data_IF_026306527743
#
_entry.id   IF_026306527743
#
_cell.length_a   1.000
_cell.length_b   1.000
_cell.length_c   1.000
_cell.angle_alpha   90.00
_cell.angle_beta   90.00
_cell.angle_gamma   90.00
#
_symmetry.space_group_name_H-M   'P 1'
#
loop_
_entity.id
_entity.type
_entity.pdbx_description
1 polymer ?
#
# COMPACT_ATOMS: atom_id res chain seq x y z
N UNK A 1 -58.41 -35.15 13.94
CA UNK A 1 -57.64 -36.31 14.34
C UNK A 1 -56.66 -37.10 13.45
N UNK A 2 -55.87 -36.59 12.75
CA UNK A 2 -55.11 -37.60 12.32
C UNK A 2 -53.88 -37.79 12.92
N UNK A 3 -53.84 -38.57 13.95
CA UNK A 3 -52.22 -38.90 14.72
C UNK A 3 -51.54 -39.46 14.22
N UNK A 4 -51.23 -39.24 12.69
CA UNK A 4 -49.74 -40.07 12.43
C UNK A 4 -49.64 -39.86 11.26
N UNK A 5 -49.15 -38.56 11.01
CA UNK A 5 -48.36 -37.81 9.88
C UNK A 5 -47.04 -37.45 10.41
N UNK A 6 -46.16 -38.24 11.02
CA UNK A 6 -44.67 -38.90 11.28
C UNK A 6 -43.51 -38.77 10.11
N UNK A 7 -44.44 -38.67 9.04
CA UNK A 7 -43.38 -39.23 7.76
C UNK A 7 -42.19 -37.47 7.58
N UNK A 8 -41.33 -37.88 8.48
CA UNK A 8 -40.01 -37.23 8.58
C UNK A 8 -39.65 -36.53 7.32
N UNK A 9 -39.97 -35.33 6.74
CA UNK A 9 -38.98 -35.15 5.78
C UNK A 9 -37.63 -34.32 6.52
N UNK A 10 -36.68 -34.87 5.84
CA UNK A 10 -35.29 -34.79 6.32
C UNK A 10 -33.99 -34.43 5.52
N UNK A 11 -33.83 -33.29 5.76
CA UNK A 11 -32.60 -32.62 5.23
C UNK A 11 -31.02 -32.67 5.42
N UNK A 12 -30.50 -33.40 4.26
CA UNK A 12 -28.80 -34.09 4.98
C UNK A 12 -28.17 -32.65 4.31
N UNK A 13 -27.37 -32.53 5.28
CA UNK A 13 -26.10 -31.13 5.50
C UNK A 13 -25.46 -31.85 5.54
N UNK A 14 -24.49 -31.86 4.41
CA UNK A 14 -23.07 -32.24 4.16
C UNK A 14 -22.20 -30.85 4.41
N UNK A 15 -20.69 -30.47 5.09
CA UNK A 15 -20.30 -30.08 5.43
C UNK A 15 -19.05 -29.89 5.50
N UNK A 16 -17.93 -28.71 4.61
CA UNK A 16 -16.21 -29.01 4.75
C UNK A 16 -15.89 -27.56 5.58
N UNK A 17 -15.31 -27.59 6.77
CA UNK A 17 -14.56 -26.27 7.76
C UNK A 17 -13.45 -26.80 7.60
N UNK A 18 -12.61 -25.92 6.80
CA UNK A 18 -11.15 -25.41 7.04
C UNK A 18 -10.66 -24.63 7.76
N UNK A 19 -9.55 -25.12 8.66
CA UNK A 19 -9.24 -23.86 9.65
C UNK A 19 -7.43 -23.69 8.82
N UNK A 20 -7.04 -22.23 8.59
CA UNK A 20 -5.92 -22.42 7.90
C UNK A 20 -4.92 -21.74 9.66
N UNK A 21 -4.09 -22.40 9.67
CA UNK A 21 -2.75 -21.67 10.49
C UNK A 21 -2.22 -20.50 9.68
N UNK A 22 -1.74 -19.31 10.12
CA UNK A 22 -1.64 -18.35 9.37
C UNK A 22 -0.25 -17.94 10.38
N UNK A 23 0.95 -17.43 9.46
CA UNK A 23 2.17 -16.62 9.61
C UNK A 23 1.95 -16.06 10.50
N UNK A 24 2.65 -15.92 12.09
CA UNK A 24 2.84 -14.30 12.90
C UNK A 24 3.13 -13.46 12.19
N UNK A 25 4.12 -13.33 11.28
CA UNK A 25 5.12 -12.35 10.81
C UNK A 25 4.46 -12.09 9.06
N UNK A 26 3.78 -12.67 8.24
CA UNK A 26 4.56 -13.24 6.84
C UNK A 26 5.33 -13.51 6.15
N UNK A 27 6.33 -13.66 7.23
CA UNK A 27 7.67 -14.64 6.31
C UNK A 27 7.49 -15.49 5.79
N UNK A 28 8.53 -16.06 4.89
CA UNK A 28 8.37 -17.13 4.12
C UNK A 28 8.49 -18.19 4.94
N UNK A 29 8.12 -19.59 4.82
CA UNK A 29 8.79 -20.84 5.59
C UNK A 29 9.95 -21.42 5.26
N UNK A 30 10.52 -21.40 6.49
CA UNK A 30 11.90 -21.83 6.59
C UNK A 30 11.98 -23.31 5.92
N UNK A 31 12.08 -23.32 4.24
CA UNK A 31 12.51 -24.84 4.22
C UNK A 31 13.53 -25.68 4.43
N UNK A 32 14.43 -25.44 5.56
CA UNK A 32 15.96 -25.71 6.02
C UNK A 32 15.62 -27.15 7.08
N UNK A 33 15.18 -28.18 6.46
CA UNK A 33 15.20 -29.04 7.34
C UNK A 33 16.46 -29.54 7.77
N UNK A 34 17.09 -28.98 8.73
CA UNK A 34 18.49 -29.79 9.06
C UNK A 34 18.27 -30.16 11.33
N UNK A 35 18.86 -31.47 11.21
CA UNK A 35 18.55 -31.95 12.53
C UNK A 35 20.26 -31.71 13.00
N UNK A 36 19.75 -30.29 13.99
CA UNK A 36 21.12 -29.95 14.45
C UNK A 36 21.48 -29.73 16.07
N UNK A 37 21.95 -31.29 16.60
CA UNK A 37 22.10 -31.34 18.30
C UNK A 37 22.95 -30.06 18.76
N UNK A 38 22.28 -29.68 19.69
CA UNK A 38 22.65 -29.15 20.85
C UNK A 38 24.22 -29.45 21.38
N UNK A 39 25.19 -28.81 21.47
CA UNK A 39 26.24 -28.98 22.66
C UNK A 39 26.66 -27.65 22.98
N UNK A 40 27.04 -27.38 24.19
CA UNK A 40 27.37 -26.42 25.43
C UNK A 40 28.85 -26.93 25.30
N UNK A 41 29.63 -26.37 25.64
CA UNK A 41 31.01 -26.03 26.83
C UNK A 41 31.94 -25.96 25.76
N UNK A 42 33.06 -25.08 26.53
CA UNK A 42 33.80 -24.72 26.75
C UNK A 42 35.47 -24.40 26.59
N UNK A 43 35.86 -23.22 27.67
CA UNK A 43 37.23 -23.01 27.42
C UNK A 43 38.33 -22.70 26.66
N UNK A 44 38.47 -21.24 26.61
CA UNK A 44 40.02 -21.24 27.22
C UNK A 44 40.42 -19.62 27.18
N UNK A 45 40.79 -19.92 28.65
CA UNK A 45 41.90 -18.47 28.67
C UNK A 45 43.03 -18.38 27.84
N UNK A 46 43.68 -17.10 27.70
CA UNK A 46 44.52 -16.73 27.54
C UNK A 46 45.50 -15.51 27.89
N UNK A 47 46.16 -15.20 29.54
CA UNK A 47 46.57 -14.71 29.94
C UNK A 47 48.09 -14.17 29.41
N UNK A 48 48.26 -12.77 29.26
CA UNK A 48 50.05 -12.58 28.66
C UNK A 48 49.91 -11.13 29.39
N UNK A 49 50.54 -11.31 30.89
CA UNK A 49 51.10 -9.98 31.58
C UNK A 49 52.47 -9.85 31.36
N UNK A 50 52.63 -8.42 31.46
CA UNK A 50 53.91 -7.90 31.40
C UNK A 50 55.36 -7.87 30.96
N UNK A 51 55.78 -6.35 30.74
CA UNK A 51 56.89 -6.22 30.61
C UNK A 51 57.08 -4.65 31.19
N UNK A 52 57.16 -4.09 32.43
CA UNK A 52 57.31 -3.07 33.09
C UNK A 52 58.31 -2.16 32.18
N UNK A 53 58.87 -0.92 31.97
CA UNK A 53 59.91 -0.38 31.90
C UNK A 53 59.98 1.19 32.21
N UNK A 54 60.15 1.73 33.09
CA UNK A 54 60.39 3.30 33.70
C UNK A 54 61.23 3.58 32.89
N UNK A 55 60.87 4.84 32.15
CA UNK A 55 61.49 5.94 32.37
C UNK A 55 61.17 7.09 32.31
N UNK A 56 61.53 7.60 33.00
CA UNK A 56 61.60 9.29 33.78
C UNK A 56 61.65 10.61 32.76
N UNK A 57 61.27 11.45 33.14
CA UNK A 57 61.77 12.54 32.74
C UNK A 57 61.96 13.20 31.55
N UNK A 58 61.34 14.06 30.78
CA UNK A 58 61.81 15.21 29.93
C UNK A 58 60.44 16.14 29.69
N UNK A 59 60.56 16.96 30.64
CA UNK A 59 59.27 18.36 30.40
C UNK A 59 59.41 19.20 29.23
N UNK A 60 58.85 19.25 28.69
CA UNK A 60 58.88 19.81 27.30
C UNK A 60 57.18 20.26 26.96
N UNK A 61 57.20 22.41 27.60
CA UNK A 61 56.42 23.01 27.29
C UNK A 61 55.67 22.83 26.23
N UNK A 62 55.06 22.61 25.72
CA UNK A 62 53.68 23.56 24.86
C UNK A 62 52.72 23.30 24.55
N UNK A 63 52.40 24.20 25.53
CA UNK A 63 50.97 25.08 25.83
C UNK A 63 50.39 26.50 24.92
N UNK A 64 50.24 26.29 24.08
CA UNK A 64 49.28 27.78 23.19
C UNK A 64 49.05 26.89 21.81
N UNK A 65 47.80 26.43 21.77
CA UNK A 65 47.63 25.68 20.23
C UNK A 65 45.93 25.11 20.63
N UNK A 66 45.69 24.57 21.65
CA UNK A 66 44.54 23.73 22.15
C UNK A 66 43.04 24.69 21.26
N UNK A 67 43.27 25.98 22.14
CA UNK A 67 42.21 26.70 22.10
C UNK A 67 41.65 27.01 20.42
N UNK A 68 42.94 27.25 19.77
CA UNK A 68 42.81 27.57 17.86
C UNK A 68 42.73 25.71 17.40
N UNK A 69 43.03 24.59 18.10
CA UNK A 69 42.96 23.41 17.04
C UNK A 69 41.13 23.17 17.71
N UNK A 70 40.56 23.57 18.73
CA UNK A 70 39.05 23.23 18.71
C UNK A 70 38.52 24.22 18.21
N UNK A 71 39.21 25.69 17.66
CA UNK A 71 37.91 26.65 16.77
C UNK A 71 37.99 26.05 15.37
N UNK A 72 39.28 25.17 15.04
CA UNK A 72 39.00 24.96 13.46
C UNK A 72 37.88 23.46 13.33
N UNK A 73 38.50 22.79 14.53
CA UNK A 73 37.30 21.48 14.46
C UNK A 73 35.94 21.80 14.32
N UNK A 74 35.71 22.96 15.21
CA UNK A 74 34.01 23.44 14.99
C UNK A 74 34.17 24.30 13.78
N UNK A 75 35.06 24.98 13.35
CA UNK A 75 34.88 25.62 11.92
C UNK A 75 34.35 24.12 10.69
N UNK A 76 35.38 23.35 10.80
CA UNK A 76 35.07 22.50 10.03
C UNK A 76 33.94 21.42 10.40
N UNK A 77 33.59 21.34 11.62
CA UNK A 77 32.25 20.81 12.08
C UNK A 77 30.98 21.38 11.32
N UNK A 78 30.98 22.97 11.33
CA UNK A 78 29.72 23.52 11.13
C UNK A 78 30.09 24.15 9.67
N UNK A 79 31.37 23.99 8.76
CA UNK A 79 31.36 24.13 7.17
C UNK A 79 30.67 22.63 6.66
N UNK A 80 30.95 21.48 7.71
CA UNK A 80 30.38 20.26 7.09
C UNK A 80 29.04 20.19 7.15
N UNK A 81 28.41 20.57 8.24
CA UNK A 81 27.14 21.00 8.43
C UNK A 81 26.23 21.66 7.47
N UNK A 82 26.67 23.14 7.53
CA UNK A 82 26.73 23.98 6.12
C UNK A 82 26.24 22.91 4.94
N UNK A 83 27.11 22.35 4.34
CA UNK A 83 27.41 21.59 3.46
C UNK A 83 26.76 20.74 3.13
N UNK A 84 26.38 19.99 4.41
CA UNK A 84 25.08 18.78 4.20
C UNK A 84 23.96 19.30 4.44
N UNK A 85 23.99 20.42 5.32
CA UNK A 85 21.90 21.21 5.24
C UNK A 85 22.04 21.77 3.73
N UNK A 86 22.99 22.43 3.07
CA UNK A 86 22.87 22.52 1.55
C UNK A 86 22.88 21.48 0.68
N UNK A 87 23.54 20.46 1.05
CA UNK A 87 23.03 19.32 0.01
C UNK A 87 21.82 18.82 0.49
N UNK A 88 21.11 18.95 1.41
CA UNK A 88 19.74 18.70 1.71
C UNK A 88 18.59 19.59 0.90
N UNK A 89 19.60 20.92 1.07
CA UNK A 89 18.56 21.88 0.24
C UNK A 89 18.98 22.39 -1.52
N UNK A 90 19.37 21.63 -2.01
CA UNK A 90 19.26 21.72 -3.85
C UNK A 90 20.77 20.74 -4.24
N UNK A 91 20.00 20.54 -6.01
CA UNK A 91 21.11 20.56 -6.82
C UNK A 91 21.40 21.83 -7.41
N UNK A 92 22.67 22.32 -6.87
CA UNK A 92 23.54 23.30 -6.69
C UNK A 92 22.70 24.03 -8.73
N UNK A 93 23.02 25.46 -8.25
CA UNK A 93 21.89 26.12 -9.11
C UNK A 93 20.54 26.16 -10.18
N UNK A 94 19.92 25.25 -9.36
CA UNK A 94 18.22 25.23 -9.21
C UNK A 94 17.94 26.65 -8.54
N UNK A 95 16.70 27.24 -9.58
CA UNK A 95 15.78 27.75 -9.05
C UNK A 95 14.81 27.48 -7.76
N UNK A 96 14.65 28.44 -6.89
CA UNK A 96 14.21 27.65 -5.74
C UNK A 96 12.78 28.06 -5.88
N UNK A 97 11.13 27.15 -6.01
CA UNK A 97 10.02 27.50 -5.26
C UNK A 97 9.62 27.69 -4.16
N UNK A 98 8.95 28.83 -4.01
CA UNK A 98 8.73 29.46 -2.33
C UNK A 98 7.27 28.18 -2.32
N UNK A 99 6.74 28.01 -0.91
CA UNK A 99 5.75 27.07 -0.49
C UNK A 99 4.45 28.36 -0.95
N UNK A 100 4.61 29.45 -0.93
CA UNK A 100 3.31 30.48 -1.54
C UNK A 100 2.88 30.01 -2.87
N UNK A 101 4.16 29.86 -4.09
CA UNK A 101 4.01 29.55 -4.73
C UNK A 101 3.18 28.30 -5.24
N UNK A 102 3.79 27.13 -4.61
CA UNK A 102 3.44 25.91 -4.63
C UNK A 102 1.80 26.07 -4.38
N UNK A 103 1.27 26.70 -2.83
CA UNK A 103 -0.12 26.38 -2.82
C UNK A 103 -0.60 27.51 -3.32
N UNK A 104 -0.51 28.26 -4.12
CA UNK A 104 -1.15 29.10 -5.25
C UNK A 104 -1.54 28.62 -6.43
N UNK A 105 -0.70 27.41 -6.74
CA UNK A 105 -1.20 26.74 -7.84
C UNK A 105 -2.88 26.64 -8.28
N UNK A 106 -2.69 26.69 -9.99
CA UNK A 106 -3.66 26.42 -10.44
C UNK A 106 -3.56 24.88 -11.35
N UNK A 107 -4.97 24.26 -11.67
CA UNK A 107 -4.86 23.29 -12.47
C UNK A 107 -5.89 23.01 -12.70
N UNK A 108 -6.11 22.79 -14.51
CA UNK A 108 -7.60 21.64 -14.73
C UNK A 108 -7.24 21.00 -15.43
N UNK A 109 -8.40 20.13 -15.91
CA UNK A 109 -8.85 19.03 -16.50
C UNK A 109 -9.56 18.67 -17.22
N UNK A 110 -9.10 17.63 -18.54
CA UNK A 110 -9.65 17.34 -19.48
C UNK A 110 -10.82 17.03 -19.08
N UNK A 111 -12.13 16.88 -19.39
CA UNK A 111 -13.47 16.70 -19.24
C UNK A 111 -13.58 14.80 -19.87
N UNK A 112 -13.01 14.10 -19.09
CA UNK A 112 -12.84 12.91 -19.07
C UNK A 112 -13.73 11.57 -18.33
N UNK A 113 -15.05 11.12 -18.80
CA UNK A 113 -15.75 10.64 -18.14
C UNK A 113 -15.01 9.08 -18.32
N UNK A 114 -14.97 8.99 -16.48
CA UNK A 114 -14.77 7.85 -15.96
C UNK A 114 -15.23 7.84 -14.48
N UNK A 115 -15.86 6.64 -14.22
CA UNK A 115 -15.94 6.33 -12.88
C UNK A 115 -14.57 5.42 -12.02
N UNK A 116 -14.00 4.49 -12.57
CA UNK A 116 -12.64 4.24 -11.48
C UNK A 116 -11.58 4.03 -12.26
N UNK A 117 -10.64 4.13 -11.20
CA UNK A 117 -9.24 4.21 -11.68
C UNK A 117 -8.63 2.77 -11.54
N UNK A 118 -7.93 2.10 -12.15
CA UNK A 118 -7.18 0.53 -12.11
C UNK A 118 -5.91 1.01 -12.40
N UNK A 119 -5.07 0.25 -10.87
CA UNK A 119 -3.52 0.18 -10.97
C UNK A 119 -3.10 -1.22 -10.90
N UNK A 120 -2.18 -1.44 -11.90
CA UNK A 120 -1.42 -2.72 -12.09
C UNK A 120 -0.71 -2.57 -10.68
N UNK A 121 -0.16 -3.56 -9.75
CA UNK A 121 0.50 -3.58 -9.10
C UNK A 121 2.11 -4.52 -9.31
N UNK A 122 1.97 -4.57 -10.51
CA UNK A 122 3.35 -5.17 -11.21
C UNK A 122 4.87 -3.72 -10.98
N UNK A 123 4.04 -2.34 -11.23
CA UNK A 123 5.12 -1.18 -10.60
C UNK A 123 4.08 -0.80 -9.45
N UNK A 124 4.86 -0.29 -8.10
CA UNK A 124 4.09 0.21 -6.84
C UNK A 124 3.47 1.66 -7.70
N UNK A 125 4.47 2.35 -8.42
CA UNK A 125 4.91 3.74 -8.58
C UNK A 125 3.37 3.63 -9.33
N UNK A 126 2.28 3.18 -10.17
CA UNK A 126 1.41 2.92 -11.20
C UNK A 126 0.04 3.43 -9.84
N UNK A 127 0.23 2.98 -9.02
CA UNK A 127 -1.08 3.59 -7.52
C UNK A 127 -0.57 4.89 -7.16
N UNK A 128 0.96 5.35 -7.11
CA UNK A 128 0.82 6.77 -6.67
C UNK A 128 0.54 7.60 -8.06
N UNK A 129 0.40 7.43 -9.59
CA UNK A 129 0.37 8.31 -10.62
C UNK A 129 -1.54 8.12 -10.54
N UNK A 130 -2.28 6.90 -10.07
CA UNK A 130 -3.37 6.80 -10.32
C UNK A 130 -4.12 7.92 -8.69
N UNK A 131 -3.52 7.85 -8.01
CA UNK A 131 -4.06 8.10 -6.59
C UNK A 131 -4.49 9.91 -7.06
N UNK A 132 -4.20 11.03 -8.06
CA UNK A 132 -4.34 11.99 -8.31
C UNK A 132 -5.85 12.13 -9.08
N UNK A 133 -5.84 10.71 -9.73
CA UNK A 133 -6.59 10.72 -10.77
C UNK A 133 -8.05 10.05 -10.44
N UNK A 134 -7.65 9.14 -9.10
CA UNK A 134 -8.91 8.52 -8.16
C UNK A 134 -9.55 9.87 -6.89
N UNK A 135 -8.89 10.70 -6.69
CA UNK A 135 -9.08 11.52 -5.73
C UNK A 135 -8.41 12.69 -5.70
N UNK A 136 -9.23 13.82 -5.90
CA UNK A 136 -8.43 15.27 -5.89
C UNK A 136 -9.54 16.62 -5.50
N UNK A 137 -8.83 17.97 -5.60
CA UNK A 137 -9.87 19.09 -5.08
C UNK A 137 -9.92 19.65 -6.39
N UNK A 138 -10.78 20.14 -6.84
CA UNK A 138 -11.20 21.04 -7.71
C UNK A 138 -12.66 21.85 -7.34
N UNK A 139 -12.38 23.11 -6.49
CA UNK A 139 -13.45 23.68 -5.97
C UNK A 139 -14.71 22.94 -4.41
N UNK A 140 -13.99 21.52 -4.66
CA UNK A 140 -14.57 20.50 -4.20
C UNK A 140 -14.38 18.91 -4.13
N UNK A 141 -14.19 18.23 -3.40
CA UNK A 141 -13.90 16.66 -3.02
C UNK A 141 -15.05 15.95 -4.19
N UNK A 142 -13.59 15.44 -5.36
CA UNK A 142 -14.16 14.52 -6.14
C UNK A 142 -13.27 12.71 -5.51
N UNK A 143 -14.09 11.96 -5.26
CA UNK A 143 -13.59 10.54 -5.12
C UNK A 143 -14.34 9.86 -5.88
N UNK A 144 -13.35 8.69 -6.87
CA UNK A 144 -13.79 7.43 -7.44
C UNK A 144 -12.97 6.23 -7.07
N UNK A 145 -13.30 4.92 -7.19
CA UNK A 145 -12.58 4.22 -6.68
C UNK A 145 -11.13 3.89 -7.03
N UNK A 146 -10.21 3.25 -6.26
CA UNK A 146 -8.65 3.03 -7.12
C UNK A 146 -8.73 1.67 -6.74
N UNK A 147 -8.99 0.69 -7.58
CA UNK A 147 -8.52 -0.42 -7.71
C UNK A 147 -6.94 -1.19 -7.99
N UNK A 148 -6.74 -1.86 -6.86
CA UNK A 148 -5.47 -2.49 -7.27
C UNK A 148 -5.16 -3.75 -8.01
N UNK A 149 -4.63 -4.27 -8.76
CA UNK A 149 -4.66 -5.11 -9.67
C UNK A 149 -3.21 -5.99 -10.05
N UNK A 150 -3.66 -7.25 -10.27
CA UNK A 150 -2.37 -8.13 -10.50
C UNK A 150 -2.14 -9.17 -9.59
N UNK A 151 -1.32 -10.10 -10.14
CA UNK A 151 -1.19 -11.46 -9.32
C UNK A 151 -0.26 -11.13 -8.11
N UNK A 152 -0.87 -11.81 -7.38
CA UNK A 152 -0.09 -11.66 -6.23
C UNK A 152 0.69 -12.90 -5.66
N UNK A 153 2.15 -12.75 -5.73
CA UNK A 153 3.28 -14.23 -5.34
C UNK A 153 3.30 -14.63 -4.49
N UNK A 154 2.78 -14.39 -3.34
CA UNK A 154 2.36 -15.15 -2.01
C UNK A 154 0.69 -15.83 -1.70
N UNK A 155 0.03 -15.81 -2.46
CA UNK A 155 -1.25 -16.23 -2.44
C UNK A 155 -1.04 -17.41 -3.56
N UNK A 156 -0.24 -19.05 -2.60
CA UNK A 156 -0.55 -19.88 -3.31
C UNK A 156 -1.40 -20.85 -4.38
N UNK A 157 -2.58 -20.45 -4.03
CA UNK A 157 -4.20 -20.35 -4.40
C UNK A 157 -4.62 -19.34 -5.23
N UNK A 158 -3.81 -18.42 -5.96
CA UNK A 158 -5.11 -17.22 -6.81
C UNK A 158 -4.43 -18.06 -8.14
N UNK A 159 -6.17 -18.48 -8.61
CA UNK A 159 -5.76 -18.83 -9.97
C UNK A 159 -6.14 -17.90 -11.27
N UNK A 160 -5.95 -16.47 -10.88
CA UNK A 160 -6.47 -15.65 -11.52
C UNK A 160 -5.85 -14.28 -11.08
N UNK A 161 -5.11 -13.49 -11.58
CA UNK A 161 -4.50 -12.08 -11.52
C UNK A 161 -5.45 -10.66 -11.11
N UNK A 162 -6.32 -11.15 -11.02
CA UNK A 162 -7.68 -9.98 -10.64
C UNK A 162 -7.93 -11.07 -8.77
N UNK A 163 -8.52 -10.24 -8.02
CA UNK A 163 -8.63 -10.57 -6.98
C UNK A 163 -10.16 -11.29 -7.19
N UNK A 164 -10.82 -12.02 -6.64
CA UNK A 164 -12.59 -12.25 -6.89
C UNK A 164 -13.10 -11.19 -6.56
N UNK A 165 -13.15 -10.29 -5.31
CA UNK A 165 -13.56 -9.19 -5.07
C UNK A 165 -13.19 -8.13 -5.62
N UNK A 166 -12.23 -8.26 -6.45
CA UNK A 166 -12.30 -6.80 -7.29
C UNK A 166 -13.03 -7.33 -8.54
N UNK A 167 -13.46 -8.48 -8.84
CA UNK A 167 -14.34 -9.03 -9.95
C UNK A 167 -15.35 -9.06 -9.70
N UNK A 168 -16.01 -9.04 -8.52
CA UNK A 168 -17.34 -9.29 -7.81
C UNK A 168 -17.80 -7.43 -7.97
N UNK A 169 -16.74 -6.64 -7.44
CA UNK A 169 -16.91 -5.26 -7.55
C UNK A 169 -17.24 -4.64 -8.92
N UNK A 170 -16.57 -5.14 -9.85
CA UNK A 170 -16.64 -4.70 -11.47
C UNK A 170 -18.42 -5.33 -11.84
N UNK A 171 -18.38 -6.80 -11.72
CA UNK A 171 -19.49 -7.48 -11.68
C UNK A 171 -20.90 -6.77 -10.80
N UNK A 172 -20.66 -6.22 -10.03
CA UNK A 172 -21.88 -4.94 -9.46
C UNK A 172 -22.74 -4.17 -9.91
N UNK A 173 -21.25 -3.06 -10.80
CA UNK A 173 -21.17 -1.73 -11.03
C UNK A 173 -20.64 -2.01 -12.85
N UNK A 174 -21.74 -2.77 -13.94
CA UNK A 174 -21.22 -2.99 -15.02
C UNK A 174 -21.30 -1.75 -15.80
N UNK A 175 -21.88 -1.12 -15.62
CA UNK A 175 -22.21 0.26 -16.40
C UNK A 175 -21.04 1.39 -16.33
N UNK A 176 -20.13 1.06 -15.41
CA UNK A 176 -19.09 1.73 -15.14
C UNK A 176 -17.78 2.20 -15.76
N UNK A 177 -17.40 3.25 -15.91
CA UNK A 177 -16.02 3.43 -17.48
C UNK A 177 -14.77 3.27 -16.69
N UNK A 178 -14.02 2.95 -16.80
CA UNK A 178 -12.52 2.28 -15.98
C UNK A 178 -11.56 3.23 -17.07
N UNK A 179 -10.35 3.63 -16.16
CA UNK A 179 -9.02 4.06 -16.74
C UNK A 179 -8.39 2.97 -15.99
N UNK A 180 -7.28 2.09 -17.12
CA UNK A 180 -6.30 1.07 -16.39
C UNK A 180 -4.97 1.64 -16.37
N UNK A 181 -3.92 1.58 -15.60
CA UNK A 181 -2.74 1.80 -15.75
C UNK A 181 -1.58 0.87 -14.98
N UNK A 182 -1.29 0.71 -16.18
CA UNK A 182 0.02 -0.70 -16.53
C UNK A 182 -1.21 -1.56 -17.28
N UNK A 183 -0.59 -2.58 -17.18
CA UNK A 183 -0.81 -4.34 -17.83
C UNK A 183 -2.36 -4.32 -17.58
N UNK A 184 -3.06 -4.68 -18.90
CA UNK A 184 -4.57 -5.14 -18.97
C UNK A 184 -4.66 -6.29 -18.55
N UNK A 185 -5.84 -7.13 -17.52
CA UNK A 185 -6.05 -8.30 -17.41
C UNK A 185 -7.46 -8.37 -18.31
N UNK A 186 -7.45 -9.71 -18.94
CA UNK A 186 -8.31 -10.27 -19.50
C UNK A 186 -10.04 -10.43 -18.05
N UNK A 187 -9.57 -10.07 -17.19
CA UNK A 187 -10.87 -10.18 -15.95
C UNK A 187 -11.61 -8.96 -15.78
N UNK A 188 -10.66 -8.13 -16.55
CA UNK A 188 -11.40 -7.01 -16.76
C UNK A 188 -12.47 -6.18 -17.95
N UNK A 189 -12.56 -7.53 -18.54
CA UNK A 189 -13.89 -7.22 -19.63
C UNK A 189 -15.28 -7.09 -19.07
N UNK A 190 -15.67 -7.41 -17.91
CA UNK A 190 -17.01 -7.14 -17.19
C UNK A 190 -17.20 -5.08 -17.40
N UNK A 191 -16.20 -4.36 -17.50
CA UNK A 191 -16.57 -3.06 -17.18
C UNK A 191 -15.82 -2.33 -18.77
N UNK A 192 -16.35 -1.44 -19.39
CA UNK A 192 -15.95 -0.48 -20.43
C UNK A 192 -14.81 0.04 -20.08
N UNK A 193 -13.72 0.31 -20.77
CA UNK A 193 -12.28 1.19 -20.55
C UNK A 193 -12.15 1.98 -21.73
N UNK A 194 -11.99 3.28 -20.98
CA UNK A 194 -12.03 4.53 -21.68
C UNK A 194 -10.22 4.75 -21.99
N UNK A 195 -9.75 4.09 -21.20
CA UNK A 195 -8.49 4.81 -21.47
C UNK A 195 -7.24 3.40 -20.66
N UNK A 196 -6.17 3.09 -21.61
CA UNK A 196 -5.70 2.01 -21.40
C UNK A 196 -3.87 2.66 -21.70
N UNK A 197 -3.46 2.42 -20.27
CA UNK A 197 -2.09 3.01 -20.39
C UNK A 197 -1.20 1.94 -19.75
N UNK A 198 -0.26 1.08 -21.03
CA UNK A 198 0.37 0.42 -20.63
C UNK A 198 2.15 0.64 -21.07
N UNK A 199 3.21 0.27 -20.09
CA UNK A 199 4.41 0.72 -20.44
C UNK A 199 5.34 1.15 -19.39
N UNK A 200 6.45 1.80 -19.07
CA UNK A 200 7.31 1.90 -17.94
C UNK A 200 6.18 3.11 -17.23
N UNK A 201 6.38 3.25 -16.15
CA UNK A 201 5.95 4.00 -15.26
C UNK A 201 6.21 5.44 -15.45
N UNK A 202 7.79 6.05 -16.03
CA UNK A 202 7.83 7.22 -16.76
C UNK A 202 6.98 7.58 -17.95
N UNK A 203 6.92 7.01 -18.63
CA UNK A 203 6.47 7.19 -20.44
C UNK A 203 4.80 6.85 -19.80
N UNK A 204 4.04 6.08 -18.93
CA UNK A 204 2.58 6.17 -18.54
C UNK A 204 2.51 7.38 -17.61
N UNK A 205 3.22 7.93 -17.05
CA UNK A 205 2.77 9.29 -16.35
C UNK A 205 2.49 10.34 -17.25
N UNK A 206 3.66 10.40 -17.89
CA UNK A 206 3.58 11.32 -18.94
C UNK A 206 2.64 10.95 -19.65
N UNK A 207 2.15 10.23 -20.40
CA UNK A 207 1.08 10.09 -21.24
C UNK A 207 -0.24 10.59 -20.58
N UNK A 208 -0.61 10.10 -19.26
CA UNK A 208 -1.55 10.38 -18.53
C UNK A 208 -1.90 12.13 -18.19
N UNK A 209 -0.62 12.46 -17.74
CA UNK A 209 -0.83 14.02 -17.84
C UNK A 209 -0.41 15.11 -19.00
N UNK A 210 -0.39 14.09 -19.93
CA UNK A 210 -0.46 14.66 -20.91
C UNK A 210 -2.24 14.66 -21.64
N UNK A 211 -2.61 13.51 -21.55
CA UNK A 211 -4.14 13.45 -21.71
C UNK A 211 -5.18 14.36 -21.06
N UNK A 212 -4.90 14.00 -19.34
CA UNK A 212 -5.98 13.91 -18.51
C UNK A 212 -5.96 15.92 -17.92
N UNK A 213 -4.54 16.37 -18.46
CA UNK A 213 -4.76 17.70 -17.75
C UNK A 213 -4.63 18.73 -18.89
N UNK A 214 -5.75 19.56 -18.71
CA UNK A 214 -5.45 20.88 -19.73
C UNK A 214 -4.68 21.52 -19.33
N UNK A 215 -4.36 22.02 -18.49
CA UNK A 215 -3.08 23.21 -17.84
C UNK A 215 -2.66 22.43 -16.12
N UNK A 216 -1.44 22.43 -15.75
CA UNK A 216 -1.32 22.43 -14.50
C UNK A 216 0.24 23.80 -14.17
N UNK A 217 -0.07 24.36 -13.16
CA UNK A 217 1.17 25.24 -13.11
C UNK A 217 2.55 24.48 -12.15
N UNK A 218 1.85 23.11 -11.74
CA UNK A 218 3.16 22.75 -11.23
C UNK A 218 2.90 21.31 -11.40
N UNK A 219 3.79 20.47 -11.52
CA UNK A 219 4.32 19.00 -11.19
C UNK A 219 4.60 18.72 -10.12
N UNK A 220 3.72 17.19 -9.49
CA UNK A 220 4.42 16.45 -8.96
C UNK A 220 5.79 15.51 -9.27
N UNK A 221 6.99 15.46 -9.08
CA UNK A 221 7.86 14.85 -9.91
C UNK A 221 8.66 13.97 -8.84
N UNK A 222 8.64 12.76 -9.21
CA UNK A 222 9.25 11.67 -7.89
C UNK A 222 10.24 10.69 -9.38
N UNK A 223 11.26 10.30 -8.33
CA UNK A 223 12.28 9.59 -8.98
C UNK A 223 12.21 8.24 -9.20
N UNK A 224 12.38 7.20 -9.87
CA UNK A 224 12.06 5.88 -9.84
C UNK A 224 12.73 5.39 -9.77
N UNK A 225 13.06 5.21 -7.94
CA UNK A 225 13.51 3.99 -7.54
C UNK A 225 13.15 4.21 -6.23
N UNK A 226 13.10 3.19 -5.39
CA UNK A 226 12.93 2.69 -4.09
C UNK A 226 12.46 3.49 -3.03
N UNK A 227 13.71 4.35 -2.92
CA UNK A 227 13.83 5.32 -1.89
C UNK A 227 13.25 6.60 -2.10
N UNK A 228 12.99 7.33 -3.27
CA UNK A 228 11.98 8.45 -3.41
C UNK A 228 10.56 7.83 -3.34
N UNK A 229 10.11 6.34 -3.90
CA UNK A 229 8.97 5.85 -3.53
C UNK A 229 8.23 5.94 -2.13
N UNK A 230 8.99 5.50 -1.25
CA UNK A 230 9.18 5.54 0.34
C UNK A 230 8.75 7.07 0.93
N UNK A 231 9.17 7.84 0.25
CA UNK A 231 8.64 9.73 0.71
C UNK A 231 7.39 10.09 -0.08
N UNK A 232 7.48 9.31 -1.64
CA UNK A 232 6.48 9.66 -2.35
C UNK A 232 4.93 9.52 -1.66
N UNK A 233 5.00 8.11 -0.94
CA UNK A 233 3.76 7.57 -0.61
C UNK A 233 2.71 8.27 0.32
N UNK A 234 3.66 9.49 1.11
CA UNK A 234 3.29 10.44 2.01
C UNK A 234 2.90 11.64 1.24
N UNK A 235 3.49 11.85 -0.04
CA UNK A 235 4.16 13.46 -0.51
C UNK A 235 2.72 12.94 -1.52
N UNK A 236 2.51 11.93 -2.61
CA UNK A 236 1.32 12.13 -3.35
C UNK A 236 -0.21 12.68 -2.76
N UNK A 237 -0.53 12.44 -1.55
CA UNK A 237 -1.83 13.25 -1.53
C UNK A 237 -1.52 14.85 -1.03
N UNK A 238 -1.05 15.46 -1.60
CA UNK A 238 -0.63 16.47 -2.01
C UNK A 238 -0.96 16.82 -3.60
N UNK A 239 -0.58 15.86 -4.64
CA UNK A 239 -1.24 16.45 -6.06
C UNK A 239 -2.48 16.10 -5.67
N UNK A 240 -3.29 15.40 -5.01
CA UNK A 240 -4.89 15.42 -5.23
C UNK A 240 -5.26 16.75 -4.82
N UNK A 241 -4.98 17.37 -3.25
CA UNK A 241 -5.61 18.57 -2.53
C UNK A 241 -5.13 19.75 -3.64
N UNK A 242 -4.01 19.69 -4.61
CA UNK A 242 -3.03 20.92 -5.83
C UNK A 242 -3.84 20.50 -7.09
N UNK A 243 -4.52 19.24 -7.36
CA UNK A 243 -5.35 18.63 -8.51
C UNK A 243 -3.59 18.58 -9.78
N UNK A 244 -2.86 18.24 -9.23
CA UNK A 244 -1.64 18.41 -10.09
C UNK A 244 -1.58 16.48 -10.32
N UNK A 245 -0.57 16.54 -11.95
CA UNK A 245 -0.36 15.23 -12.41
C UNK A 245 0.91 14.91 -11.70
N UNK A 246 0.89 13.58 -11.61
CA UNK A 246 2.27 13.04 -10.73
C UNK A 246 3.08 12.52 -12.09
N UNK A 247 4.35 13.12 -11.92
CA UNK A 247 5.14 12.53 -12.94
C UNK A 247 6.59 11.64 -12.15
N UNK A 248 6.51 10.08 -13.04
CA UNK A 248 7.65 9.52 -12.68
C UNK A 248 8.61 9.60 -13.32
N UNK A 249 10.07 9.70 -13.00
CA UNK A 249 11.16 10.00 -14.00
C UNK A 249 11.82 9.46 -13.39
N UNK A 250 13.15 9.22 -14.00
CA UNK A 250 14.77 8.94 -13.82
C UNK A 250 15.72 10.22 -14.15
N UNK A 251 15.24 10.92 -14.85
CA UNK A 251 16.00 12.37 -15.19
C UNK A 251 15.04 13.50 -15.90
N UNK A 252 15.50 14.23 -16.20
CA UNK A 252 15.04 15.12 -17.28
C UNK A 252 15.13 15.38 -18.44
N UNK A 253 14.27 14.70 -19.34
CA UNK A 253 14.74 14.35 -20.54
C UNK A 253 13.58 15.57 -21.69
N UNK A 254 13.53 15.14 -22.97
CA UNK A 254 12.76 15.86 -23.98
C UNK A 254 11.16 15.78 -23.80
N UNK A 255 10.85 14.49 -23.50
CA UNK A 255 9.26 14.43 -23.21
C UNK A 255 9.00 15.23 -22.07
N UNK A 256 9.70 15.37 -21.09
CA UNK A 256 8.96 16.28 -19.89
C UNK A 256 9.29 17.81 -20.27
N UNK A 257 9.92 17.88 -21.30
CA UNK A 257 10.01 19.70 -21.66
C UNK A 257 8.92 19.98 -22.32
N UNK A 258 8.46 18.77 -23.03
CA UNK A 258 7.33 18.47 -23.98
C UNK A 258 6.09 18.97 -23.19
N UNK A 259 6.38 18.17 -22.23
CA UNK A 259 4.96 18.24 -21.18
C UNK A 259 4.92 19.22 -20.34
N UNK A 260 6.07 19.67 -19.89
CA UNK A 260 5.89 21.27 -19.38
C UNK A 260 5.65 22.55 -20.40
N UNK A 261 5.82 22.34 -21.33
CA UNK A 261 5.61 23.37 -22.04
C UNK A 261 3.81 22.64 -22.42
N UNK A 262 3.11 21.85 -22.85
CA UNK A 262 1.96 21.98 -22.76
C UNK A 262 1.07 22.11 -22.03
N UNK A 263 1.89 21.48 -20.61
CA UNK A 263 0.78 22.33 -19.23
C UNK A 263 0.77 23.32 -18.73
N UNK A 264 1.83 24.18 -19.53
CA UNK A 264 1.98 25.70 -18.75
C UNK A 264 2.57 25.58 -17.37
N UNK A 265 3.45 24.20 -16.88
CA UNK A 265 4.04 24.27 -15.81
C UNK A 265 5.29 24.73 -15.57
N UNK A 266 5.46 25.56 -14.83
CA UNK A 266 6.05 26.81 -14.10
C UNK A 266 6.85 26.12 -12.82
N UNK A 267 6.28 25.40 -11.73
CA UNK A 267 7.10 25.37 -10.96
C UNK A 267 7.34 23.70 -10.84
N UNK A 268 7.91 22.85 -9.95
CA UNK A 268 7.97 21.13 -9.28
C UNK A 268 7.74 21.45 -7.97
N UNK A 269 7.07 20.44 -7.45
CA UNK A 269 7.23 19.59 -6.39
C UNK A 269 8.23 18.34 -6.75
N UNK A 270 9.44 18.44 -6.15
CA UNK A 270 10.23 17.16 -6.68
C UNK A 270 10.70 16.51 -5.30
N UNK A 271 10.63 15.01 -5.74
CA UNK A 271 11.35 13.97 -4.65
C UNK A 271 12.17 13.37 -5.33
N UNK A 272 13.22 13.82 -6.26
CA UNK A 272 14.57 13.56 -6.70
C UNK A 272 15.93 14.01 -6.32
N UNK A 273 16.88 13.44 -7.01
CA UNK A 273 18.33 14.23 -6.66
C UNK A 273 18.53 14.93 -8.15
N UNK A 274 17.90 14.95 -9.39
CA UNK A 274 18.55 15.51 -10.50
C UNK A 274 17.66 16.72 -10.29
N UNK A 275 18.68 17.38 -11.58
CA UNK A 275 18.35 19.03 -11.29
C UNK A 275 16.79 19.28 -12.36
N UNK A 276 15.85 20.22 -12.38
CA UNK A 276 14.42 20.20 -12.75
C UNK A 276 14.57 21.63 -13.58
N UNK A 277 14.71 21.83 -14.56
CA UNK A 277 14.73 23.44 -15.00
C UNK A 277 13.48 24.25 -15.31
N UNK A 278 12.91 24.44 -14.02
CA UNK A 278 11.72 25.23 -13.33
C UNK A 278 12.00 25.65 -11.71
N UNK A 279 11.60 26.31 -11.13
CA UNK A 279 11.36 26.44 -9.99
C UNK A 279 10.86 25.24 -9.15
N UNK A 280 11.51 24.76 -8.23
CA UNK A 280 11.36 23.76 -7.55
C UNK A 280 11.76 23.36 -5.89
N UNK A 281 10.09 22.97 -5.61
CA UNK A 281 10.62 22.56 -4.28
C UNK A 281 10.62 21.59 -3.99
N UNK A 282 11.89 21.22 -3.49
CA UNK A 282 12.35 19.74 -3.09
C UNK A 282 11.88 19.22 -1.75
N UNK A 283 11.39 18.22 -1.72
CA UNK A 283 10.88 16.84 -0.63
C UNK A 283 12.13 15.29 -0.67
N UNK A 284 12.74 15.90 0.31
CA UNK A 284 14.03 14.79 0.23
C UNK A 284 13.33 13.78 1.67
N UNK A 285 12.37 14.20 2.52
CA UNK A 285 11.93 13.53 3.74
C UNK A 285 10.66 13.38 3.63
N UNK A 286 10.06 12.40 4.81
CA UNK A 286 9.02 12.20 5.36
C UNK A 286 8.62 13.61 5.89
N UNK A 287 8.93 14.40 6.98
CA UNK A 287 9.03 15.34 7.69
C UNK A 287 8.72 16.34 6.82
N UNK A 288 9.46 16.37 5.45
CA UNK A 288 9.05 17.70 4.16
C UNK A 288 7.68 17.19 3.70
N UNK A 289 7.46 16.10 3.60
CA UNK A 289 5.53 15.87 3.18
C UNK A 289 4.70 16.16 4.25
N UNK A 290 5.28 15.88 5.45
CA UNK A 290 4.25 16.04 6.93
C UNK A 290 4.40 17.98 7.05
N UNK A 291 5.39 18.60 6.74
CA UNK A 291 5.33 19.98 6.82
C UNK A 291 4.54 20.95 5.57
N UNK A 292 4.61 20.08 4.12
CA UNK A 292 3.84 20.64 3.00
C UNK A 292 2.06 20.41 3.43
N UNK A 293 2.14 18.92 3.77
CA UNK A 293 0.76 18.98 4.28
C UNK A 293 -0.02 19.31 5.15
N UNK A 294 0.22 19.50 7.08
CA UNK A 294 -0.14 19.73 7.75
C UNK A 294 0.54 20.73 8.95
N UNK A 295 2.07 20.58 9.00
CA UNK A 295 2.78 20.58 10.39
C UNK A 295 3.77 21.83 10.02
N UNK A 296 3.90 22.34 8.02
CA UNK A 296 4.35 23.64 8.12
C UNK A 296 3.64 24.86 8.78
N UNK A 297 3.89 25.76 8.70
CA UNK A 297 3.60 26.95 9.37
C UNK A 297 2.95 27.43 7.96
N UNK A 298 3.15 27.58 6.45
CA UNK A 298 1.83 27.02 5.64
C UNK A 298 1.92 25.87 5.01
N UNK A 299 0.96 25.26 4.80
CA UNK A 299 0.54 24.02 4.36
C UNK A 299 -0.74 23.45 3.69
N UNK A 300 -0.98 22.63 3.12
CA UNK A 300 -1.83 21.88 2.25
C UNK A 300 -3.43 22.64 2.89
N UNK A 301 -3.45 22.29 4.10
CA UNK A 301 -4.67 22.18 5.02
C UNK A 301 -4.86 23.61 5.57
N UNK A 302 -4.15 24.38 6.10
CA UNK A 302 -4.41 25.62 6.48
C UNK A 302 -5.21 26.05 5.10
N UNK A 303 -4.19 26.21 4.31
CA UNK A 303 -4.00 27.39 3.59
C UNK A 303 -4.83 27.22 2.72
N UNK A 304 -4.68 25.99 1.94
CA UNK A 304 -5.38 25.63 0.36
C UNK A 304 -6.60 25.31 0.97
N UNK A 305 -7.15 24.36 1.61
CA UNK A 305 -8.38 24.01 2.07
C UNK A 305 -9.10 24.62 3.41
N UNK A 306 -8.63 25.16 3.98
CA UNK A 306 -8.84 25.82 5.59
C UNK A 306 -9.35 25.04 6.36
N UNK A 307 -8.50 23.77 6.33
CA UNK A 307 -8.94 22.76 7.20
C UNK A 307 -7.52 22.54 8.77
N UNK A 308 -7.99 22.15 9.58
CA UNK A 308 -7.08 21.35 10.75
C UNK A 308 -7.50 19.89 10.82
N UNK A 309 -7.12 19.15 10.74
CA UNK A 309 -7.36 17.57 10.74
C UNK A 309 -6.98 17.25 12.34
N UNK A 310 -7.57 16.66 13.29
CA UNK A 310 -7.44 16.24 14.62
C UNK A 310 -6.25 15.00 14.83
N UNK A 311 -6.10 14.44 13.18
CA UNK A 311 -5.65 13.14 12.90
C UNK A 311 -4.99 12.60 11.57
N UNK A 312 -3.99 12.00 10.89
CA UNK A 312 -3.72 11.62 9.57
C UNK A 312 -3.75 10.30 9.75
N UNK A 313 -3.98 9.36 8.54
CA UNK A 313 -4.32 7.97 8.40
C UNK A 313 -3.39 7.83 7.14
N UNK A 314 -2.73 7.32 6.72
CA UNK A 314 -1.96 6.98 5.34
C UNK A 314 -1.35 5.14 5.14
N UNK A 315 -2.08 4.48 4.21
CA UNK A 315 -1.87 3.29 4.28
C UNK A 315 -0.70 3.26 3.43
N UNK A 316 0.48 2.33 3.12
CA UNK A 316 1.17 2.12 2.08
C UNK A 316 0.62 0.70 1.91
N UNK A 317 -0.07 0.76 0.29
CA UNK A 317 0.36 -0.70 -0.10
C UNK A 317 0.94 -1.68 0.12
N UNK A 318 2.41 -1.61 0.53
CA UNK A 318 3.63 -2.29 0.95
C UNK A 318 3.49 -2.48 2.77
N UNK A 319 2.97 -1.71 3.30
CA UNK A 319 2.38 -1.87 4.66
C UNK A 319 1.68 -3.74 4.56
N UNK A 320 1.03 -4.02 4.09
CA UNK A 320 0.27 -5.64 3.79
C UNK A 320 1.52 -6.70 4.37
N UNK A 321 1.43 -7.25 5.38
CA UNK A 321 1.86 -7.95 5.47
C UNK A 321 1.29 -9.97 5.23
N UNK A 322 1.42 -10.34 4.00
CA UNK A 322 0.90 -11.32 3.49
C UNK A 322 0.69 -12.54 4.68
N UNK A 323 -0.84 -12.61 4.98
CA UNK A 323 -0.87 -13.93 5.95
C UNK A 323 -0.57 -15.53 5.05
N UNK A 324 0.77 -16.16 4.99
CA UNK A 324 0.78 -17.76 5.21
C UNK A 324 0.23 -18.58 5.93
N UNK A 325 -0.87 -19.51 4.91
CA UNK A 325 -1.38 -20.73 5.72
C UNK A 325 -0.22 -21.37 5.84
N UNK A 326 0.25 -21.83 7.34
CA UNK A 326 1.36 -22.64 7.42
C UNK A 326 0.70 -24.22 7.56
N UNK A 327 -0.64 -24.09 7.96
CA UNK A 327 -0.65 -25.34 7.82
C UNK A 327 -2.67 -25.20 7.56
N UNK A 328 -3.37 -26.23 6.62
CA UNK A 328 -4.74 -26.19 6.55
C UNK A 328 -5.34 -27.80 7.45
N UNK A 329 -6.37 -27.29 8.38
CA UNK A 329 -7.48 -28.75 8.87
C UNK A 329 -8.63 -28.53 8.31
N UNK A 330 -9.14 -29.95 7.88
CA UNK A 330 -10.27 -30.18 7.37
C UNK A 330 -11.12 -30.86 7.70
N UNK A 331 -12.25 -30.46 8.53
CA UNK A 331 -13.44 -31.20 9.00
C UNK A 331 -14.50 -31.83 8.06
N UNK A 332 -14.40 -32.35 8.50
CA UNK A 332 -15.92 -32.90 7.27
C UNK A 332 -17.19 -33.49 7.79
N UNK A 333 -18.28 -32.42 7.86
CA UNK A 333 -19.58 -33.08 8.80
C UNK A 333 -20.36 -33.90 7.33
N UNK A 334 -21.08 -34.28 8.40
CA UNK A 334 -22.89 -34.85 7.73
C UNK A 334 -23.47 -35.47 9.09
N UNK A 335 -25.39 -34.33 8.56
CA UNK A 335 -26.20 -34.94 9.50
C UNK A 335 -27.61 -34.52 9.05
N UNK A 336 -28.45 -34.97 9.78
CA UNK A 336 -29.63 -34.77 8.81
C UNK A 336 -30.57 -34.41 9.93
N UNK A 337 -30.93 -33.16 9.61
CA UNK A 337 -32.18 -32.51 10.60
C UNK A 337 -33.32 -32.72 10.25
N UNK A 338 -34.15 -32.76 10.50
CA UNK A 338 -36.09 -32.88 10.87
C UNK A 338 -36.54 -31.59 9.98
N UNK A 339 -37.36 -31.31 9.12
CA UNK A 339 -37.61 -30.08 8.28
C UNK A 339 -39.05 -29.69 9.33
N UNK A 340 -38.98 -30.03 10.04
CA UNK A 340 -39.78 -29.13 11.66
C UNK A 340 -38.99 -28.48 11.83
N UNK A 341 -37.53 -28.50 11.98
CA UNK A 341 -36.54 -28.19 12.84
C UNK A 341 -35.96 -27.04 12.35
N UNK A 342 -36.14 -26.66 10.67
CA UNK A 342 -35.57 -25.67 10.02
C UNK A 342 -35.97 -24.69 9.28
N UNK A 343 -37.59 -24.10 10.08
CA UNK A 343 -38.20 -22.70 9.37
C UNK A 343 -37.48 -21.76 9.95
N UNK A 344 -37.79 -20.72 9.00
CA UNK A 344 -37.22 -19.39 9.24
C UNK A 344 -37.13 -18.75 10.09
N UNK A 345 -38.66 -19.32 11.57
CA UNK A 345 -38.22 -18.84 12.65
C UNK A 345 -37.36 -19.53 13.98
N UNK A 346 -37.36 -20.96 13.57
CA UNK A 346 -36.52 -21.75 14.42
C UNK A 346 -35.08 -21.52 14.76
N UNK A 347 -34.07 -21.51 15.13
CA UNK A 347 -32.92 -21.45 15.97
C UNK A 347 -32.48 -22.92 15.90
N UNK A 348 -31.98 -23.43 14.58
CA UNK A 348 -31.32 -25.30 14.88
C UNK A 348 -29.98 -24.86 16.34
N UNK A 349 -29.80 -23.99 16.90
CA UNK A 349 -29.03 -24.18 17.73
C UNK A 349 -29.09 -24.70 19.50
N UNK A 350 -30.64 -23.90 19.09
CA UNK A 350 -31.55 -24.88 20.59
C UNK A 350 -31.70 -25.98 20.66
N UNK A 351 -31.98 -26.39 18.92
CA UNK A 351 -32.90 -27.86 19.09
C UNK A 351 -32.01 -28.95 19.20
N UNK A 352 -32.29 -29.85 20.22
CA UNK A 352 -31.18 -31.07 20.67
C UNK A 352 -31.11 -31.75 20.03
N UNK A 353 -31.93 -32.02 18.73
CA UNK A 353 -32.18 -33.00 17.89
C UNK A 353 -31.21 -31.95 16.57
N UNK A 354 -30.64 -31.17 16.82
CA UNK A 354 -30.02 -30.72 15.39
C UNK A 354 -28.54 -31.15 15.29
N UNK A 355 -27.66 -31.53 14.41
CA UNK A 355 -26.95 -32.32 14.41
C UNK A 355 -26.08 -31.12 14.31
N UNK A 356 -25.25 -30.83 15.93
CA UNK A 356 -23.99 -29.50 16.02
C UNK A 356 -22.43 -30.60 15.94
N UNK A 357 -22.00 -29.63 15.24
CA UNK A 357 -20.32 -29.54 15.13
C UNK A 357 -19.60 -28.55 15.42
N UNK A 358 -19.02 -29.14 16.32
CA UNK A 358 -17.89 -28.37 17.13
C UNK A 358 -16.48 -28.20 16.66
N UNK A 359 -15.71 -27.21 16.11
CA UNK A 359 -14.76 -26.98 15.86
C UNK A 359 -13.95 -26.80 16.81
N UNK A 360 -12.55 -26.75 16.84
CA UNK A 360 -11.97 -26.91 17.81
C UNK A 360 -10.62 -25.81 17.09
N UNK A 361 -10.52 -24.36 17.71
CA UNK A 361 -9.10 -23.76 16.80
C UNK A 361 -8.28 -24.64 17.75
N UNK A 362 -6.71 -25.20 17.19
CA UNK A 362 -5.80 -25.33 17.92
C UNK A 362 -4.88 -24.14 18.73
N UNK A 363 -4.56 -24.38 20.25
CA UNK A 363 -4.41 -23.20 21.04
C UNK A 363 -2.71 -22.58 20.78
N UNK A 364 -2.19 -23.27 19.35
CA UNK A 364 -1.12 -22.47 19.35
C UNK A 364 -1.59 -21.74 17.71
N UNK A 365 -2.51 -21.59 17.39
CA UNK A 365 -3.01 -20.15 16.35
C UNK A 365 -3.26 -19.40 16.91
N UNK A 366 -2.24 -18.16 16.71
CA UNK A 366 -2.22 -17.19 16.76
C UNK A 366 -3.40 -16.39 16.01
N UNK A 367 -3.76 -16.75 14.72
CA UNK A 367 -4.38 -16.18 13.86
C UNK A 367 -5.38 -17.77 13.31
N UNK A 368 -6.41 -17.89 13.10
CA UNK A 368 -7.82 -19.03 12.65
C UNK A 368 -8.27 -18.15 11.63
N UNK A 369 -8.30 -18.90 10.37
CA UNK A 369 -9.33 -18.18 9.58
C UNK A 369 -10.01 -19.26 9.17
N UNK A 370 -11.65 -19.16 9.26
CA UNK A 370 -12.58 -20.63 9.39
C UNK A 370 -13.44 -20.73 8.09
N UNK A 371 -13.05 -21.27 7.20
CA UNK A 371 -14.24 -21.32 6.11
C UNK A 371 -15.19 -22.50 6.68
N UNK A 372 -15.90 -22.27 5.76
CA UNK A 372 -17.87 -23.19 5.77
C UNK A 372 -18.42 -23.17 4.86
N UNK A 373 -18.13 -24.93 4.38
CA UNK A 373 -18.72 -24.76 3.20
C UNK A 373 -20.00 -26.07 3.33
N UNK A 374 -21.37 -25.62 2.76
CA UNK A 374 -22.53 -26.29 3.19
C UNK A 374 -23.37 -26.32 2.16
N UNK A 375 -23.55 -27.76 1.85
CA UNK A 375 -24.40 -28.34 0.68
C UNK A 375 -25.77 -28.69 1.45
N UNK A 376 -26.74 -28.09 0.89
CA UNK A 376 -27.98 -28.75 1.35
C UNK A 376 -28.99 -29.97 0.71
N UNK A 377 -29.31 -30.79 1.10
CA UNK A 377 -30.01 -31.93 -0.11
C UNK A 377 -31.44 -31.95 0.42
N UNK A 378 -32.30 -31.75 0.10
CA UNK A 378 -33.92 -32.38 0.19
C UNK A 378 -33.76 -33.73 -0.27
N UNK A 379 -34.50 -34.47 0.10
CA UNK A 379 -35.31 -35.62 0.02
C UNK A 379 -36.44 -35.44 -0.59
N UNK A 380 -36.80 -35.79 -1.62
CA UNK A 380 -38.15 -35.98 -2.33
C UNK A 380 -39.50 -36.45 -1.17
N UNK A 381 -40.55 -35.49 -1.48
CA UNK A 381 -41.85 -35.52 -0.44
C UNK A 381 -42.10 -36.65 -0.66
N UNK A 382 -42.24 -37.76 0.30
CA UNK A 382 -43.24 -39.24 0.41
C UNK A 382 -44.80 -38.87 -0.03
N UNK A 383 -44.94 -37.69 -0.52
CA UNK A 383 -46.52 -37.37 -0.57
C UNK A 383 -46.56 -37.08 -2.29
N UNK A 384 -47.28 -37.79 -3.19
CA UNK A 384 -47.46 -37.82 -4.52
C UNK A 384 -47.85 -36.37 -4.57
N UNK A 385 -47.42 -35.56 -5.45
CA UNK A 385 -47.58 -34.43 -5.95
C UNK A 385 -47.19 -33.18 -5.24
N UNK A 386 -46.13 -33.11 -4.85
CA UNK A 386 -45.82 -32.04 -4.08
C UNK A 386 -44.41 -32.07 -4.56
N UNK A 387 -44.13 -31.15 -5.48
CA UNK A 387 -42.74 -30.53 -5.98
C UNK A 387 -42.22 -29.39 -4.96
N UNK A 388 -40.87 -29.86 -4.87
CA UNK A 388 -39.68 -29.38 -4.04
C UNK A 388 -39.55 -27.39 -4.33
#
# INVERSE_FOLDING_TARGET
MCENCNDLHSIRLAGKCRIWRLCPDGGVPDTSGTSGIERKNEGDNMVLKKHYGVVKRGARKIMRGKKCFAVVVVAILIISAIILISHRRGVVGEAIASIDEILSTTSSRTNEDYDIVIANQKSPFFALIATPLASYFDGGKHTKPLLVVGHCPWVKSQESDVASSITQFLNRYPEKKAIVIGEKYPELSAIEIRHAYSGDPCEVSIQIAGDLWKHSDTLLIIEKDMWHYNIAVNLVPVASYLNIPVIVSSDWNNDLNVLKDKLGAKYAIACTNFSIPMKTYRVNSIEDCLSLICTGEKNVFSDRINAKPDYIVLANPLDITPKIVLNETAWYFNGTVKSTSTGSTSDPSTNPDAPKHYITIPDDYIYANVILDTIMKFSESPIPGRNA
#
